data_IF_637297191675
#
_entry.id   IF_637297191675
#
_cell.length_a   1.000
_cell.length_b   1.000
_cell.length_c   1.000
_cell.angle_alpha   90.00
_cell.angle_beta   90.00
_cell.angle_gamma   90.00
#
_symmetry.space_group_name_H-M   'P 1'
#
loop_
_entity.id
_entity.type
_entity.pdbx_description
1 polymer ?
#
# COMPACT_ATOMS: atom_id res chain seq x y z
N UNK A 1 17.40 17.00 36.96
CA UNK A 1 18.04 15.98 35.81
C UNK A 1 17.22 14.73 35.25
N UNK A 2 16.45 14.20 35.67
CA UNK A 2 15.72 12.73 34.96
C UNK A 2 14.65 14.08 33.52
N UNK A 3 13.97 15.01 33.99
CA UNK A 3 13.56 15.85 32.72
C UNK A 3 14.31 16.35 31.44
N UNK A 4 15.27 16.69 31.32
CA UNK A 4 16.53 17.03 30.88
C UNK A 4 16.85 15.42 29.81
N UNK A 5 16.94 14.46 30.47
CA UNK A 5 17.36 12.98 29.75
C UNK A 5 16.26 12.53 28.94
N UNK A 6 15.02 12.84 29.42
CA UNK A 6 13.98 12.21 28.69
C UNK A 6 13.47 13.05 27.59
N UNK A 7 13.83 14.55 27.32
CA UNK A 7 13.80 15.68 26.35
C UNK A 7 14.62 15.41 25.66
N UNK A 8 15.94 15.33 25.50
CA UNK A 8 17.22 14.48 24.75
C UNK A 8 16.70 13.22 24.16
N UNK A 9 16.08 12.30 24.80
CA UNK A 9 15.71 10.37 24.49
C UNK A 9 14.75 10.87 23.45
N UNK A 10 13.82 11.96 23.43
CA UNK A 10 12.85 12.30 22.56
C UNK A 10 13.11 12.88 21.58
N UNK A 11 14.29 14.00 21.68
CA UNK A 11 14.76 15.11 20.26
C UNK A 11 15.68 14.02 19.54
N UNK A 12 16.48 12.94 20.01
CA UNK A 12 17.46 12.36 19.23
C UNK A 12 16.22 11.01 18.89
N UNK A 13 15.29 10.73 19.17
CA UNK A 13 14.54 9.70 18.57
C UNK A 13 13.39 10.48 17.70
N UNK A 14 13.04 11.68 17.48
CA UNK A 14 12.53 12.81 16.33
C UNK A 14 13.43 12.31 15.69
N UNK A 15 15.03 13.20 16.11
CA UNK A 15 15.97 13.55 14.86
C UNK A 15 16.66 12.32 14.11
N UNK A 16 16.74 11.29 15.06
CA UNK A 16 16.48 9.31 14.12
C UNK A 16 15.56 9.15 13.28
N UNK A 17 13.82 9.15 13.62
CA UNK A 17 13.16 9.18 12.73
C UNK A 17 13.09 10.52 11.47
N UNK A 18 13.42 11.95 11.89
CA UNK A 18 13.96 12.67 10.67
C UNK A 18 14.98 12.27 9.87
N UNK A 19 15.85 11.50 10.07
CA UNK A 19 17.14 11.33 9.53
C UNK A 19 16.46 9.86 9.02
N UNK A 20 15.31 9.28 9.47
CA UNK A 20 14.93 7.72 8.34
C UNK A 20 14.30 8.08 7.10
N UNK A 21 13.35 9.77 7.50
CA UNK A 21 12.57 10.59 5.90
C UNK A 21 13.86 11.08 4.99
N UNK A 22 15.07 10.64 5.61
CA UNK A 22 15.57 11.44 4.21
C UNK A 22 15.58 11.13 3.49
N UNK A 23 15.33 11.46 2.12
CA UNK A 23 15.39 11.04 1.29
C UNK A 23 17.03 10.60 0.82
N UNK A 24 16.93 9.90 -0.42
CA UNK A 24 18.54 9.46 -0.79
C UNK A 24 18.66 10.44 -1.68
N UNK A 25 19.79 10.80 -2.11
CA UNK A 25 20.78 11.82 -2.98
C UNK A 25 20.31 11.81 -4.22
N UNK A 26 19.42 10.44 -5.11
CA UNK A 26 18.62 10.47 -6.29
C UNK A 26 17.16 10.57 -6.73
N UNK A 27 16.72 11.00 -5.32
CA UNK A 27 15.11 11.40 -5.35
C UNK A 27 14.66 12.29 -6.08
N UNK A 28 13.80 12.63 -7.35
CA UNK A 28 13.21 13.51 -7.51
C UNK A 28 13.17 14.53 -6.09
N UNK A 29 12.94 15.84 -6.38
CA UNK A 29 12.17 16.90 -5.56
C UNK A 29 10.73 16.72 -5.37
N UNK A 30 10.37 16.84 -4.45
CA UNK A 30 8.86 16.60 -3.42
C UNK A 30 8.56 16.91 -2.58
N UNK A 31 7.44 16.66 -1.91
CA UNK A 31 7.25 17.27 -0.33
C UNK A 31 7.56 16.12 0.15
N UNK A 32 8.09 16.69 1.77
CA UNK A 32 9.08 15.96 2.62
C UNK A 32 8.11 15.40 3.60
N UNK A 33 8.07 14.06 3.32
CA UNK A 33 6.76 12.88 3.77
C UNK A 33 7.36 13.32 5.61
N UNK A 34 6.33 13.57 6.57
CA UNK A 34 6.12 13.52 7.84
C UNK A 34 6.89 11.72 8.36
N UNK A 35 7.80 11.87 9.74
CA UNK A 35 8.10 10.68 9.90
C UNK A 35 7.19 9.46 10.59
N UNK A 36 6.04 9.60 10.78
CA UNK A 36 5.04 8.99 11.34
C UNK A 36 3.74 9.02 10.05
N UNK A 37 3.08 10.20 9.92
CA UNK A 37 2.09 9.83 8.53
C UNK A 37 2.36 10.31 7.07
N UNK A 38 3.33 10.41 7.09
CA UNK A 38 4.12 10.57 5.70
C UNK A 38 3.44 11.58 4.79
N UNK A 39 2.53 11.91 3.79
CA UNK A 39 1.82 12.87 2.90
C UNK A 39 0.60 12.24 3.27
N UNK A 40 -0.34 11.38 4.54
CA UNK A 40 -1.14 10.53 4.59
C UNK A 40 -2.30 12.01 4.93
N UNK A 41 -1.86 12.99 5.66
CA UNK A 41 -2.67 14.58 5.25
C UNK A 41 -3.03 15.16 3.87
N UNK A 42 -2.47 15.16 3.15
CA UNK A 42 -2.63 16.00 1.40
C UNK A 42 -3.66 14.89 0.88
N UNK A 43 -3.57 13.72 1.58
CA UNK A 43 -4.17 12.49 0.59
C UNK A 43 -6.01 12.83 1.24
N UNK A 44 -6.83 13.03 0.47
CA UNK A 44 -8.36 13.26 0.90
C UNK A 44 -8.89 11.76 0.50
N UNK A 45 -9.33 11.00 1.92
CA UNK A 45 -9.83 9.60 1.90
C UNK A 45 -11.11 9.92 1.04
N UNK A 46 -12.13 11.02 1.17
CA UNK A 46 -13.58 10.81 0.71
C UNK A 46 -13.79 11.04 -0.98
N UNK A 47 -12.29 11.51 -1.24
CA UNK A 47 -12.76 11.99 -2.92
C UNK A 47 -11.44 12.20 -3.60
N UNK A 48 -10.24 11.11 -3.87
CA UNK A 48 -9.38 10.87 -4.25
C UNK A 48 -9.11 11.17 -5.85
N UNK A 49 -9.69 11.06 -6.51
CA UNK A 49 -9.78 11.12 -7.99
C UNK A 49 -9.62 12.90 -8.64
N UNK A 50 -9.81 14.23 -7.81
CA UNK A 50 -8.96 15.20 -8.04
C UNK A 50 -7.24 15.21 -7.59
N UNK A 51 -7.15 14.38 -6.30
CA UNK A 51 -5.57 14.62 -6.10
C UNK A 51 -4.92 13.39 -6.89
N UNK A 52 -4.96 12.46 -7.80
CA UNK A 52 -5.05 11.50 -8.37
C UNK A 52 -4.73 12.62 -10.09
N UNK A 53 -5.59 13.73 -10.54
CA UNK A 53 -5.08 14.32 -11.49
C UNK A 53 -3.88 15.42 -11.42
N UNK A 54 -4.01 15.71 -10.30
CA UNK A 54 -2.60 16.69 -9.52
C UNK A 54 -1.08 15.93 -9.12
N UNK A 55 -1.56 14.87 -8.89
CA UNK A 55 -0.19 13.63 -8.90
C UNK A 55 -0.53 12.53 -9.21
N UNK A 56 -0.51 12.51 -10.32
CA UNK A 56 -0.72 10.95 -11.54
C UNK A 56 0.14 10.53 -11.38
N UNK A 57 0.34 9.46 -10.50
CA UNK A 57 1.41 8.37 -10.39
C UNK A 57 2.03 7.70 -11.50
N UNK A 58 2.56 6.44 -11.64
CA UNK A 58 3.19 5.94 -12.47
C UNK A 58 1.66 5.34 -13.81
N UNK A 59 0.77 4.82 -13.02
CA UNK A 59 -0.20 4.62 -13.78
C UNK A 59 -1.23 5.87 -14.67
N UNK A 60 -1.35 6.64 -14.45
CA UNK A 60 -2.02 7.81 -14.83
C UNK A 60 -1.37 8.68 -15.31
N UNK A 61 -0.26 8.97 -15.30
CA UNK A 61 1.00 10.02 -15.73
C UNK A 61 0.68 10.08 -17.35
N UNK A 62 0.59 10.87 -17.86
CA UNK A 62 1.22 10.66 -19.15
C UNK A 62 2.49 10.78 -19.61
N UNK A 63 2.83 9.83 -20.75
CA UNK A 63 4.47 9.55 -20.96
C UNK A 63 5.27 10.52 -21.10
N UNK A 64 5.68 11.23 -20.10
CA UNK A 64 6.97 12.53 -19.95
C UNK A 64 7.64 11.92 -18.94
N UNK A 65 8.93 12.71 -18.49
CA UNK A 65 9.82 12.85 -18.33
C UNK A 65 9.12 12.24 -16.38
N UNK A 66 8.52 13.41 -16.21
CA UNK A 66 7.81 12.40 -14.82
C UNK A 66 7.85 11.01 -14.55
N UNK A 67 6.97 10.61 -15.51
CA UNK A 67 6.49 9.05 -15.26
C UNK A 67 7.83 8.55 -15.92
N UNK A 68 8.87 8.71 -16.42
CA UNK A 68 10.05 7.55 -16.89
C UNK A 68 10.77 7.54 -15.22
N UNK A 69 10.55 8.57 -14.50
CA UNK A 69 11.64 9.07 -12.95
C UNK A 69 10.71 8.55 -11.85
N UNK A 70 9.54 8.59 -12.12
CA UNK A 70 8.94 7.78 -11.21
C UNK A 70 8.68 6.16 -11.32
N UNK A 71 8.34 5.46 -12.74
CA UNK A 71 8.76 4.71 -12.91
C UNK A 71 9.92 3.87 -12.66
N UNK A 72 10.97 4.42 -12.95
CA UNK A 72 12.40 3.71 -13.20
C UNK A 72 12.73 4.03 -11.18
N UNK A 73 11.98 4.67 -10.31
CA UNK A 73 11.95 4.92 -9.22
C UNK A 73 11.32 3.45 -8.60
N UNK A 74 10.59 3.33 -9.06
CA UNK A 74 9.37 2.47 -8.75
C UNK A 74 10.10 1.19 -8.62
N UNK A 75 10.84 0.77 -10.07
CA UNK A 75 11.08 -0.53 -10.37
C UNK A 75 12.32 -1.11 -9.42
N UNK A 76 13.18 0.16 -9.26
CA UNK A 76 14.27 0.19 -8.55
C UNK A 76 14.04 -0.52 -6.94
N UNK A 77 12.88 0.29 -6.65
CA UNK A 77 12.49 0.45 -5.41
C UNK A 77 11.78 -1.11 -5.25
N UNK A 78 11.07 -1.69 -5.78
CA UNK A 78 10.87 -3.46 -5.82
C UNK A 78 11.83 -3.94 -6.53
N UNK A 79 12.50 -3.75 -6.78
CA UNK A 79 13.66 -5.19 -7.05
C UNK A 79 14.55 -4.71 -5.15
N UNK A 80 14.89 -3.86 -4.93
CA UNK A 80 15.23 -3.71 -3.68
C UNK A 80 14.40 -4.11 -2.68
N UNK A 81 12.82 -4.20 -2.57
CA UNK A 81 12.08 -4.64 -1.37
C UNK A 81 11.55 -6.14 -2.03
N UNK A 82 12.39 -6.62 -3.03
CA UNK A 82 12.40 -8.13 -2.91
C UNK A 82 11.70 -8.87 -4.13
N UNK A 83 11.00 -7.87 -5.02
CA UNK A 83 10.53 -8.33 -6.25
C UNK A 83 11.67 -8.94 -6.81
N UNK A 84 11.72 -10.61 -7.31
CA UNK A 84 12.71 -11.18 -8.13
C UNK A 84 13.80 -11.99 -7.30
N UNK A 85 13.63 -11.86 -5.64
CA UNK A 85 15.04 -11.87 -5.09
C UNK A 85 13.91 -13.50 -4.05
N UNK A 86 14.66 -14.37 -3.66
CA UNK A 86 14.02 -15.67 -2.88
C UNK A 86 13.21 -15.50 -1.81
N UNK A 87 13.54 -14.33 -1.03
CA UNK A 87 12.99 -14.01 0.47
C UNK A 87 11.24 -13.63 -0.03
N UNK A 88 10.87 -13.02 -1.23
CA UNK A 88 10.17 -12.16 -0.97
C UNK A 88 9.15 -13.94 -1.60
N UNK A 89 9.67 -14.51 -2.72
CA UNK A 89 9.59 -15.93 -2.58
C UNK A 89 8.66 -16.49 -1.25
N UNK A 90 9.45 -16.90 -0.59
CA UNK A 90 9.04 -17.35 0.98
C UNK A 90 8.21 -16.60 1.54
N UNK A 91 8.33 -15.36 1.54
CA UNK A 91 6.93 -14.50 1.61
C UNK A 91 5.52 -14.99 1.26
N UNK A 92 5.65 -15.37 -0.23
CA UNK A 92 4.27 -15.57 -0.86
C UNK A 92 3.83 -16.35 -0.41
N UNK A 93 5.04 -17.72 -0.27
CA UNK A 93 4.49 -19.01 0.09
C UNK A 93 3.48 -18.93 0.97
N UNK A 94 4.30 -18.09 1.96
CA UNK A 94 3.89 -18.22 3.61
C UNK A 94 2.43 -17.44 3.81
N UNK A 95 2.12 -16.54 2.87
CA UNK A 95 0.60 -16.58 2.90
C UNK A 95 -0.01 -16.94 2.15
N UNK A 96 0.37 -18.15 1.15
CA UNK A 96 -0.56 -18.94 0.64
C UNK A 96 -0.55 -19.71 1.62
N UNK A 97 0.03 -20.54 2.50
CA UNK A 97 -0.10 -21.27 3.03
C UNK A 97 -1.49 -21.23 4.60
N UNK A 98 -1.58 -19.65 4.57
CA UNK A 98 -2.30 -19.44 5.73
C UNK A 98 -3.74 -19.80 4.43
N UNK A 99 -3.47 -19.11 3.25
CA UNK A 99 -4.92 -18.95 2.54
C UNK A 99 -5.38 -20.72 2.42
N UNK A 100 -4.95 -21.81 2.38
CA UNK A 100 -4.84 -22.97 2.58
C UNK A 100 -5.41 -23.42 3.65
N UNK A 101 -4.95 -22.66 4.94
CA UNK A 101 -5.64 -23.02 6.46
C UNK A 101 -7.01 -22.70 6.55
N UNK A 102 -7.11 -21.26 5.99
CA UNK A 102 -8.42 -20.95 5.90
C UNK A 102 -9.34 -21.69 4.88
N UNK A 103 -9.16 -22.19 3.65
CA UNK A 103 -9.70 -23.27 2.77
C UNK A 103 -10.37 -24.54 3.62
N UNK A 104 -8.95 -24.92 4.19
CA UNK A 104 -9.17 -25.86 5.25
C UNK A 104 -10.20 -25.96 6.31
N UNK A 105 -10.25 -25.05 7.14
CA UNK A 105 -11.34 -24.56 7.96
C UNK A 105 -12.53 -23.97 7.59
N UNK A 106 -12.30 -23.52 6.37
CA UNK A 106 -13.50 -23.38 5.96
C UNK A 106 -14.44 -24.18 4.74
N UNK A 107 -14.04 -25.58 4.86
CA UNK A 107 -14.46 -26.96 4.28
C UNK A 107 -16.34 -27.06 4.35
N UNK A 108 -17.12 -26.91 3.85
CA UNK A 108 -18.52 -26.73 3.76
C UNK A 108 -19.53 -25.93 4.19
N UNK A 109 -18.78 -24.36 4.41
CA UNK A 109 -18.95 -22.85 4.82
C UNK A 109 -18.88 -22.52 3.27
N UNK A 110 -20.09 -21.59 3.22
CA UNK A 110 -20.79 -20.48 1.94
C UNK A 110 -18.82 -19.40 2.29
N UNK A 111 -17.87 -19.12 1.48
CA UNK A 111 -16.55 -18.57 1.36
C UNK A 111 -16.98 -17.69 -0.26
N UNK A 112 -16.72 -16.58 -0.21
CA UNK A 112 -16.27 -15.79 -1.54
C UNK A 112 -14.99 -15.64 -2.06
N UNK A 113 -14.39 -16.92 -2.66
CA UNK A 113 -12.74 -16.25 -3.47
C UNK A 113 -12.40 -15.32 -3.60
N UNK A 114 -13.19 -14.35 -4.48
CA UNK A 114 -13.05 -13.10 -4.71
C UNK A 114 -12.20 -12.29 -3.03
N UNK A 115 -12.75 -12.16 -1.94
CA UNK A 115 -12.78 -11.09 -0.82
C UNK A 115 -11.49 -12.44 -0.73
N UNK A 116 -11.04 -13.60 -0.29
CA UNK A 116 -10.06 -14.24 0.33
C UNK A 116 -8.46 -13.39 -0.59
N UNK A 117 -8.81 -13.37 -1.88
CA UNK A 117 -7.58 -13.30 -3.07
C UNK A 117 -7.61 -11.95 -3.08
N UNK A 118 -8.38 -11.03 -2.93
CA UNK A 118 -8.33 -9.19 -2.55
C UNK A 118 -7.52 -9.33 -1.15
N UNK A 119 -7.64 -10.05 -0.16
CA UNK A 119 -7.13 -9.12 1.27
C UNK A 119 -6.27 -10.17 1.09
N UNK A 120 -5.64 -11.13 0.68
CA UNK A 120 -3.84 -11.52 0.64
C UNK A 120 -3.50 -10.58 -0.33
N UNK A 121 -3.91 -10.60 -1.35
CA UNK A 121 -2.78 -9.49 -2.53
C UNK A 121 -2.97 -8.09 -1.32
N UNK A 122 -4.14 -7.70 -0.62
CA UNK A 122 -3.56 -6.24 0.18
C UNK A 122 -3.00 -6.27 1.08
N UNK A 123 -2.47 -7.59 1.91
CA UNK A 123 -1.78 -7.65 2.91
C UNK A 123 -0.26 -7.58 2.54
N UNK A 124 -0.03 -8.75 1.11
CA UNK A 124 0.95 -8.58 0.22
C UNK A 124 1.60 -7.51 -0.32
N UNK A 125 0.96 -6.31 -0.65
CA UNK A 125 1.13 -4.98 -0.82
C UNK A 125 1.38 -4.12 0.24
N UNK A 126 0.61 -4.63 1.42
CA UNK A 126 0.82 -3.47 2.47
C UNK A 126 2.18 -4.01 3.48
N UNK A 127 2.85 -5.23 3.29
CA UNK A 127 3.77 -5.44 3.57
C UNK A 127 5.19 -5.25 2.93
N UNK A 128 4.69 -5.21 1.58
CA UNK A 128 6.06 -4.60 0.73
C UNK A 128 5.94 -3.19 1.20
N UNK A 129 5.23 -2.05 0.79
CA UNK A 129 5.10 -0.39 0.93
C UNK A 129 5.40 -0.18 2.29
N UNK A 130 4.53 -0.79 3.09
CA UNK A 130 4.70 -0.20 4.79
C UNK A 130 5.67 -1.40 5.57
N UNK A 131 6.34 -2.01 5.22
CA UNK A 131 7.26 -2.87 6.18
C UNK A 131 6.15 -3.64 7.65
N UNK A 132 5.13 -3.49 7.24
CA UNK A 132 4.05 -3.93 8.58
C UNK A 132 3.24 -5.12 8.05
N UNK A 133 3.20 -5.77 9.19
CA UNK A 133 1.70 -6.73 8.76
C UNK A 133 0.77 -6.07 9.67
N UNK A 134 -0.33 -6.13 8.73
CA UNK A 134 -1.26 -5.07 9.53
C UNK A 134 -2.74 -6.30 9.77
N UNK A 135 -3.30 -6.63 10.96
CA UNK A 135 -4.21 -7.54 11.25
C UNK A 135 -5.34 -6.69 10.56
N UNK A 136 -6.49 -8.12 9.99
CA UNK A 136 -7.32 -7.56 9.11
C UNK A 136 -8.76 -6.40 9.28
N UNK A 137 -8.44 -6.36 10.71
CA UNK A 137 -9.55 -5.60 11.47
C UNK A 137 -8.73 -3.97 11.33
N UNK A 138 -7.83 -3.89 11.08
CA UNK A 138 -6.55 -2.81 11.04
C UNK A 138 -7.69 -1.64 9.91
N UNK A 139 -8.13 -0.71 10.49
CA UNK A 139 -8.71 0.56 9.61
C UNK A 139 -7.61 0.32 8.37
N UNK A 140 -6.49 0.92 7.98
CA UNK A 140 -5.61 0.86 7.36
C UNK A 140 -6.27 0.25 6.09
N UNK A 141 -6.20 -1.03 6.26
CA UNK A 141 -6.28 -2.11 5.37
C UNK A 141 -7.89 -1.86 4.91
N UNK A 142 -8.88 -1.89 5.46
CA UNK A 142 -10.26 -1.45 5.11
C UNK A 142 -10.35 -0.49 4.45
N UNK A 143 -9.89 0.95 4.69
CA UNK A 143 -9.97 1.87 4.07
C UNK A 143 -9.24 1.66 2.77
N UNK A 144 -8.00 0.84 2.44
CA UNK A 144 -7.39 0.69 1.43
C UNK A 144 -8.15 -0.43 0.41
N UNK A 145 -8.56 -1.51 0.75
CA UNK A 145 -9.97 -2.59 -0.09
C UNK A 145 -10.89 -1.32 -0.59
N UNK A 146 -11.78 -0.66 0.70
CA UNK A 146 -12.61 0.17 -0.21
C UNK A 146 -12.35 0.96 -1.16
N UNK A 147 -10.88 1.82 -0.59
CA UNK A 147 -10.71 2.80 -1.85
C UNK A 147 -10.40 1.89 -3.16
N UNK A 148 -10.18 1.14 -3.21
CA UNK A 148 -9.70 0.26 -3.96
C UNK A 148 -10.81 -0.07 -4.94
N UNK A 149 -11.48 -0.56 -4.22
CA UNK A 149 -13.15 -1.36 -4.53
C UNK A 149 -13.48 -0.12 -5.81
N UNK A 150 -13.92 0.70 -4.91
CA UNK A 150 -14.40 2.08 -5.28
C UNK A 150 -14.15 2.65 -6.42
N UNK A 151 -12.57 2.96 -6.10
CA UNK A 151 -11.65 2.97 -7.74
C UNK A 151 -12.11 2.08 -8.74
N UNK A 152 -12.06 0.79 -8.47
CA UNK A 152 -12.13 0.24 -9.89
C UNK A 152 -13.62 0.03 -10.39
N UNK A 153 -14.30 0.49 -9.77
CA UNK A 153 -16.16 0.59 -10.10
C UNK A 153 -15.73 1.64 -11.26
N UNK A 154 -15.45 2.96 -10.43
CA UNK A 154 -14.93 4.19 -11.42
C UNK A 154 -14.21 3.83 -12.91
N UNK A 155 -13.22 3.36 -12.39
CA UNK A 155 -12.19 3.13 -13.65
C UNK A 155 -12.59 2.18 -14.81
N UNK A 156 -13.22 1.35 -14.35
CA UNK A 156 -13.83 -0.16 -15.31
C UNK A 156 -14.76 0.32 -16.47
N UNK A 157 -15.56 1.88 -15.79
CA UNK A 157 -16.68 2.33 -16.28
C UNK A 157 -18.22 1.65 -15.83
N UNK A 158 -19.16 1.48 -16.68
CA UNK A 158 -20.37 1.17 -16.77
C UNK A 158 -20.22 0.04 -16.75
N UNK A 159 -19.58 -0.93 -17.30
CA UNK A 159 -19.34 -2.40 -17.12
C UNK A 159 -19.02 -3.48 -16.41
N UNK A 160 -18.04 -2.67 -15.38
CA UNK A 160 -17.72 -3.32 -14.42
C UNK A 160 -19.36 -3.28 -12.82
N UNK A 161 -20.08 -2.64 -13.53
CA UNK A 161 -21.46 -2.67 -12.71
C UNK A 161 -22.27 -3.96 -12.86
N UNK A 162 -22.41 -4.39 -13.89
CA UNK A 162 -22.73 -5.50 -13.91
C UNK A 162 -22.67 -7.03 -12.78
N UNK A 163 -23.49 -6.48 -11.65
CA UNK A 163 -23.07 -7.65 -10.54
C UNK A 163 -24.04 -9.29 -11.50
N UNK A 164 -22.47 -10.12 -11.64
CA UNK A 164 -23.26 -11.46 -11.74
C UNK A 164 -25.03 -12.36 -11.42
N UNK A 165 -25.57 -11.47 -10.29
CA UNK A 165 -26.67 -11.92 -10.50
C UNK A 165 -28.08 -11.52 -11.29
N UNK A 166 -27.58 -11.02 -12.30
CA UNK A 166 -28.39 -10.43 -13.38
C UNK A 166 -28.33 -11.12 -14.71
N UNK A 167 -27.34 -11.89 -14.84
CA UNK A 167 -27.52 -12.31 -16.14
C UNK A 167 -27.25 -14.60 -15.59
N UNK A 168 -28.77 -14.70 -14.99
CA UNK A 168 -29.50 -15.81 -15.22
C UNK A 168 -30.81 -15.03 -15.42
#
# INVERSE_FOLDING_TARGET
MFGSLVLFCLVLCLFSLLLRTRRGRNFPPGPMALPLLGNLLEFSAQNPIPDLNRAPGVVLSPSNSQWRDHRRFGLSSLRTFGLGKKWMEERILLEIQRVEEILEEGVGAIMNPQTLFHNLASNMISKVVFGSEYDHNHLVIEVSITAFRENSKIVNGPWAVVRPKEMI
#
